data_IF_506911275076
#
_entry.id   IF_506911275076
#
_cell.length_a   1.000
_cell.length_b   1.000
_cell.length_c   1.000
_cell.angle_alpha   90.00
_cell.angle_beta   90.00
_cell.angle_gamma   90.00
#
_symmetry.space_group_name_H-M   'P 1'
#
loop_
_entity.id
_entity.type
_entity.pdbx_description
1 polymer ?
#
# COMPACT_ATOMS: atom_id res chain seq x y z
N UNK A 1 8.89 -16.15 -32.54
CA UNK A 1 7.80 -17.94 -32.37
C UNK A 1 7.23 -17.71 -31.60
N UNK A 2 7.82 -16.66 -30.14
CA UNK A 2 6.86 -16.18 -28.81
C UNK A 2 5.62 -15.49 -29.36
N UNK A 3 5.68 -14.87 -30.29
CA UNK A 3 4.60 -14.08 -30.71
C UNK A 3 3.31 -15.01 -31.88
N UNK A 4 3.46 -15.90 -31.99
CA UNK A 4 2.70 -16.64 -32.67
C UNK A 4 1.96 -17.64 -31.73
N UNK A 5 2.50 -17.87 -30.49
CA UNK A 5 2.54 -18.81 -29.38
C UNK A 5 0.79 -17.93 -28.57
N UNK A 6 1.25 -16.54 -28.34
CA UNK A 6 0.58 -15.89 -28.04
C UNK A 6 -0.51 -15.01 -28.52
N UNK A 7 -0.66 -14.95 -29.99
CA UNK A 7 -1.41 -14.81 -30.76
C UNK A 7 -2.67 -15.96 -30.88
N UNK A 8 -2.37 -17.49 -30.91
CA UNK A 8 -2.99 -18.74 -31.08
C UNK A 8 -3.53 -18.57 -29.70
N UNK A 9 -2.85 -18.15 -28.66
CA UNK A 9 -3.26 -18.31 -27.23
C UNK A 9 -4.61 -17.29 -26.87
N UNK A 10 -4.47 -15.59 -27.43
CA UNK A 10 -5.54 -14.89 -27.65
C UNK A 10 -6.43 -15.00 -29.17
N UNK A 11 -5.87 -15.82 -29.65
CA UNK A 11 -7.59 -16.37 -30.65
C UNK A 11 -7.96 -17.17 -30.52
N UNK A 12 -7.50 -18.16 -28.96
CA UNK A 12 -8.37 -19.11 -28.57
C UNK A 12 -9.03 -18.82 -27.08
N UNK A 13 -8.54 -17.69 -26.67
CA UNK A 13 -8.75 -17.39 -25.18
C UNK A 13 -9.33 -15.53 -25.29
N UNK A 14 -9.65 -15.02 -25.84
CA UNK A 14 -9.96 -13.78 -25.90
C UNK A 14 -10.06 -12.76 -24.84
N UNK A 15 -10.46 -13.32 -23.68
CA UNK A 15 -10.95 -12.83 -22.57
C UNK A 15 -9.48 -12.91 -21.48
N UNK A 16 -8.71 -13.23 -21.78
CA UNK A 16 -7.15 -13.60 -20.58
C UNK A 16 -6.30 -11.45 -20.77
N UNK A 17 -6.01 -11.41 -19.60
CA UNK A 17 -5.14 -10.44 -19.48
C UNK A 17 -3.78 -10.53 -20.18
N UNK A 18 -3.15 -9.36 -20.50
CA UNK A 18 -1.68 -9.54 -21.13
C UNK A 18 -0.64 -10.06 -20.25
N UNK A 19 -0.92 -10.10 -19.18
CA UNK A 19 -0.23 -11.13 -17.25
C UNK A 19 -0.64 -12.35 -17.58
N UNK A 20 -1.99 -12.89 -17.36
CA UNK A 20 -1.97 -14.03 -17.79
C UNK A 20 -1.27 -14.72 -18.59
N UNK A 21 -1.26 -14.04 -20.47
CA UNK A 21 -0.86 -14.84 -21.43
C UNK A 21 0.66 -14.71 -21.33
N UNK A 22 1.32 -13.59 -20.58
CA UNK A 22 2.70 -13.90 -20.41
C UNK A 22 3.11 -14.81 -19.78
N UNK A 23 2.25 -15.18 -18.01
CA UNK A 23 2.55 -16.65 -17.41
C UNK A 23 2.07 -17.34 -18.34
N UNK A 24 0.95 -17.47 -18.59
CA UNK A 24 0.93 -19.19 -19.92
C UNK A 24 1.92 -19.33 -20.83
N UNK A 25 2.64 -18.18 -21.19
CA UNK A 25 4.05 -18.96 -21.85
C UNK A 25 5.24 -18.84 -21.19
N UNK A 26 5.36 -18.27 -19.73
CA UNK A 26 6.47 -18.82 -18.80
C UNK A 26 6.54 -20.00 -18.42
N UNK A 27 5.02 -20.23 -18.13
CA UNK A 27 4.79 -21.90 -17.19
C UNK A 27 4.91 -22.77 -18.08
N UNK A 28 4.79 -22.80 -19.83
CA UNK A 28 4.91 -23.70 -20.44
C UNK A 28 6.55 -23.97 -21.13
N UNK A 29 7.54 -23.59 -20.65
CA UNK A 29 8.76 -23.32 -21.45
C UNK A 29 9.12 -24.77 -20.59
N UNK A 30 10.12 -25.86 -21.55
CA UNK A 30 10.96 -26.90 -21.39
C UNK A 30 12.40 -26.27 -21.03
N UNK A 31 12.96 -26.24 -19.88
CA UNK A 31 13.80 -26.02 -19.41
C UNK A 31 15.08 -26.87 -20.38
N UNK A 32 16.10 -25.94 -20.99
CA UNK A 32 16.98 -26.68 -21.78
C UNK A 32 18.26 -27.17 -20.90
N UNK A 33 18.68 -28.56 -20.88
CA UNK A 33 19.68 -29.00 -19.76
C UNK A 33 20.72 -28.83 -20.36
N UNK A 34 21.12 -27.54 -20.61
CA UNK A 34 22.45 -27.68 -20.66
C UNK A 34 23.55 -26.86 -19.50
N UNK A 35 25.05 -27.59 -19.75
CA UNK A 35 25.89 -27.74 -19.03
C UNK A 35 26.83 -26.50 -18.21
N UNK A 36 26.68 -25.43 -18.45
CA UNK A 36 27.51 -24.30 -18.48
C UNK A 36 26.56 -23.03 -17.62
N UNK A 37 27.10 -22.23 -16.34
CA UNK A 37 25.92 -21.09 -16.39
C UNK A 37 26.36 -20.16 -17.74
N UNK A 38 26.96 -19.93 -17.95
CA UNK A 38 27.50 -18.82 -18.52
C UNK A 38 26.34 -19.08 -20.37
N UNK A 39 25.73 -20.43 -20.79
CA UNK A 39 24.73 -20.76 -21.58
C UNK A 39 23.52 -20.62 -21.16
N UNK A 40 23.41 -20.64 -19.89
CA UNK A 40 21.78 -20.50 -19.11
C UNK A 40 21.88 -18.63 -19.20
N UNK A 41 22.43 -18.09 -18.76
CA UNK A 41 22.31 -16.51 -19.31
C UNK A 41 22.08 -15.94 -20.05
N UNK A 42 22.04 -16.54 -21.16
CA UNK A 42 21.82 -16.59 -22.61
C UNK A 42 20.41 -17.30 -22.87
N UNK A 43 19.98 -18.20 -22.84
CA UNK A 43 19.21 -19.00 -22.86
C UNK A 43 17.48 -18.36 -22.49
N UNK A 44 17.62 -17.97 -21.81
CA UNK A 44 16.28 -17.39 -20.79
C UNK A 44 15.76 -18.81 -20.08
N UNK A 45 14.44 -18.56 -19.76
CA UNK A 45 14.21 -19.76 -19.49
C UNK A 45 13.75 -20.84 -20.04
N UNK A 46 14.04 -20.97 -21.57
CA UNK A 46 14.08 -22.57 -21.95
C UNK A 46 13.36 -22.20 -23.18
N UNK A 47 12.64 -23.45 -23.32
CA UNK A 47 12.41 -23.99 -25.17
C UNK A 47 11.01 -23.39 -25.09
N UNK A 48 10.05 -22.82 -25.54
CA UNK A 48 8.28 -22.72 -25.36
C UNK A 48 7.90 -23.68 -25.87
N UNK A 49 7.15 -24.74 -25.11
CA UNK A 49 6.19 -25.75 -25.40
C UNK A 49 4.90 -24.91 -25.60
N UNK A 50 4.20 -24.77 -27.14
CA UNK A 50 3.23 -24.03 -27.40
C UNK A 50 1.64 -24.90 -27.02
N UNK A 51 1.82 -26.21 -27.64
CA UNK A 51 0.95 -27.10 -26.21
C UNK A 51 0.32 -27.01 -25.10
N UNK A 52 1.87 -26.80 -24.05
CA UNK A 52 1.60 -26.68 -22.50
C UNK A 52 1.22 -25.16 -22.29
N UNK A 53 1.61 -24.31 -23.13
CA UNK A 53 1.38 -22.90 -23.07
C UNK A 53 -0.64 -22.23 -23.34
N UNK A 54 -1.08 -23.44 -24.28
CA UNK A 54 -2.17 -23.44 -24.76
C UNK A 54 -3.29 -24.41 -23.44
N UNK A 55 -2.37 -25.11 -22.48
CA UNK A 55 -3.19 -26.03 -21.35
C UNK A 55 -2.97 -24.98 -20.25
N UNK A 56 -1.79 -24.22 -19.85
CA UNK A 56 -1.60 -23.49 -18.81
C UNK A 56 -2.59 -22.16 -19.21
N UNK A 57 -2.80 -21.58 -20.67
CA UNK A 57 -3.62 -20.76 -20.70
C UNK A 57 -5.19 -21.56 -20.34
N UNK A 58 -5.46 -22.50 -20.53
CA UNK A 58 -6.85 -22.93 -20.41
C UNK A 58 -7.36 -22.90 -18.91
N UNK A 59 -6.24 -22.99 -17.98
CA UNK A 59 -6.55 -22.96 -16.56
C UNK A 59 -7.14 -21.83 -16.12
N UNK A 60 -6.50 -20.46 -16.82
CA UNK A 60 -7.02 -19.09 -16.44
C UNK A 60 -8.07 -18.92 -17.35
N UNK A 61 -8.59 -19.83 -18.54
CA UNK A 61 -9.68 -19.44 -18.71
C UNK A 61 -10.94 -20.24 -18.47
N UNK A 62 -10.98 -21.35 -17.79
CA UNK A 62 -11.70 -22.72 -17.14
C UNK A 62 -12.13 -21.57 -15.65
N UNK A 63 -11.42 -21.03 -14.92
CA UNK A 63 -11.61 -20.48 -14.29
C UNK A 63 -13.01 -19.11 -14.58
N UNK A 64 -13.92 -19.33 -14.67
CA UNK A 64 -14.78 -18.50 -15.30
C UNK A 64 -14.96 -17.18 -15.19
N UNK A 65 -14.25 -16.11 -15.48
CA UNK A 65 -14.20 -14.78 -15.79
C UNK A 65 -15.44 -14.39 -17.09
N UNK A 66 -16.84 -15.03 -16.79
CA UNK A 66 -17.72 -14.85 -17.38
C UNK A 66 -18.11 -12.88 -17.50
N UNK A 67 -17.40 -12.15 -18.30
CA UNK A 67 -17.88 -10.87 -17.96
C UNK A 67 -19.60 -10.73 -18.59
N UNK A 68 -20.00 -10.13 -17.57
CA UNK A 68 -21.35 -9.93 -17.46
C UNK A 68 -22.44 -9.98 -15.94
N UNK A 69 -22.27 -9.18 -15.55
CA UNK A 69 -22.69 -8.54 -14.24
C UNK A 69 -23.51 -9.06 -13.39
N UNK A 70 -23.48 -9.51 -12.24
CA UNK A 70 -24.11 -9.12 -10.70
C UNK A 70 -23.74 -9.84 -9.58
N UNK A 71 -22.86 -9.71 -9.40
CA UNK A 71 -22.08 -10.20 -8.31
C UNK A 71 -20.58 -9.51 -7.95
N UNK A 72 -21.60 -8.77 -6.60
CA UNK A 72 -20.06 -7.77 -6.20
C UNK A 72 -18.89 -7.44 -6.69
N UNK A 73 -19.06 -6.39 -7.92
CA UNK A 73 -17.72 -5.56 -8.34
C UNK A 73 -16.85 -5.40 -6.68
N UNK A 74 -15.98 -6.34 -6.78
CA UNK A 74 -15.27 -5.47 -5.79
C UNK A 74 -14.23 -4.38 -6.56
N UNK A 75 -15.55 -3.54 -6.15
CA UNK A 75 -15.02 -1.96 -7.02
C UNK A 75 -14.03 -1.49 -5.98
N UNK A 76 -11.97 -1.89 -6.70
CA UNK A 76 -11.52 -0.84 -5.95
C UNK A 76 -12.12 0.03 -4.82
N UNK A 77 -11.99 0.44 -3.89
CA UNK A 77 -12.24 0.90 -2.75
C UNK A 77 -10.93 1.91 -1.91
N UNK A 78 -11.41 2.65 -1.09
CA UNK A 78 -10.44 3.04 0.32
C UNK A 78 -10.91 3.12 0.93
N UNK A 79 -10.33 3.03 2.15
CA UNK A 79 -10.51 3.06 3.86
C UNK A 79 -10.07 4.40 4.33
N UNK A 80 -10.78 4.95 5.05
CA UNK A 80 -10.64 6.40 5.85
C UNK A 80 -10.69 5.86 7.09
N UNK A 81 -9.74 6.00 8.30
CA UNK A 81 -10.15 6.42 9.15
C UNK A 81 -10.23 7.22 10.50
N UNK A 82 -10.50 7.53 11.76
CA UNK A 82 -10.44 8.70 12.56
C UNK A 82 -9.47 8.70 13.28
N UNK A 83 -8.82 9.97 13.30
CA UNK A 83 -7.75 10.07 14.27
C UNK A 83 -8.12 10.62 15.77
N UNK A 84 -6.97 11.19 16.60
CA UNK A 84 -7.31 11.08 17.95
C UNK A 84 -8.55 12.11 18.00
N UNK A 85 -9.84 11.57 19.14
CA UNK A 85 -10.44 12.61 19.88
C UNK A 85 -11.88 12.03 19.62
N UNK A 86 -11.84 11.52 18.74
CA UNK A 86 -13.02 10.97 17.70
C UNK A 86 -13.79 9.46 18.11
N UNK A 87 -14.55 8.66 17.74
CA UNK A 87 -15.08 7.29 17.57
C UNK A 87 -14.21 6.55 16.57
N UNK A 88 -13.49 5.51 17.25
CA UNK A 88 -12.38 4.74 16.23
C UNK A 88 -13.26 4.32 14.99
N UNK A 89 -13.91 5.08 14.13
CA UNK A 89 -14.45 4.78 12.83
C UNK A 89 -13.76 4.71 11.54
N UNK A 90 -14.25 3.69 11.03
CA UNK A 90 -13.32 3.25 9.63
C UNK A 90 -14.40 2.95 8.90
N UNK A 91 -14.64 3.83 7.69
CA UNK A 91 -14.88 4.16 6.17
C UNK A 91 -14.75 3.80 4.80
N UNK A 92 -15.47 2.88 4.63
CA UNK A 92 -14.86 2.21 3.06
C UNK A 92 -15.83 2.92 1.86
N UNK A 93 -14.87 3.65 1.10
CA UNK A 93 -15.81 4.60 0.15
C UNK A 93 -15.04 4.24 -1.47
N UNK A 94 -15.63 4.26 -2.47
CA UNK A 94 -15.54 4.04 -3.78
C UNK A 94 -14.59 5.37 -4.27
N UNK A 95 -14.64 4.91 -6.12
CA UNK A 95 -13.81 5.60 -6.42
C UNK A 95 -13.96 6.87 -6.63
N UNK A 96 -15.84 7.20 -6.21
CA UNK A 96 -16.34 8.51 -6.53
C UNK A 96 -16.47 9.42 -5.31
N UNK A 97 -16.46 8.87 -4.37
CA UNK A 97 -16.19 8.90 -2.53
C UNK A 97 -17.65 8.73 -2.16
N UNK A 98 -18.28 7.77 -2.41
CA UNK A 98 -19.70 7.16 -1.81
C UNK A 98 -19.23 6.55 -1.15
N UNK A 99 -19.99 6.27 0.45
CA UNK A 99 -19.53 5.38 1.41
C UNK A 99 -20.02 3.80 1.07
N UNK A 100 -19.35 2.65 1.24
CA UNK A 100 -19.72 1.58 0.80
C UNK A 100 -20.22 0.70 1.96
N UNK A 101 -19.06 0.62 3.45
CA UNK A 101 -19.14 0.08 4.47
C UNK A 101 -18.84 1.05 5.55
N UNK A 102 -18.99 1.22 6.67
CA UNK A 102 -18.42 1.37 7.86
C UNK A 102 -18.57 0.58 9.03
N UNK A 103 -17.58 0.66 10.08
CA UNK A 103 -17.46 -0.37 11.58
C UNK A 103 -16.30 0.32 12.63
N UNK A 104 -16.64 -0.21 13.64
CA UNK A 104 -15.63 0.27 14.54
C UNK A 104 -14.98 -0.23 14.77
N UNK A 105 -13.56 -0.15 14.51
CA UNK A 105 -12.62 -0.81 15.05
C UNK A 105 -12.08 -1.50 16.35
N UNK A 106 -12.43 -0.23 17.26
CA UNK A 106 -12.74 -0.66 18.72
C UNK A 106 -13.78 -0.29 19.16
N UNK A 107 -13.62 -0.64 21.06
CA UNK A 107 -14.44 -0.05 22.35
C UNK A 107 -15.16 1.11 21.27
N UNK A 108 -16.05 1.76 21.29
CA UNK A 108 -17.14 2.61 21.09
C UNK A 108 -16.13 3.84 21.96
N UNK A 109 -16.02 3.99 23.30
CA UNK A 109 -15.46 4.60 23.72
C UNK A 109 -14.01 4.71 23.88
N UNK A 110 -13.67 4.24 22.89
CA UNK A 110 -11.56 4.67 22.71
C UNK A 110 -12.10 5.72 21.94
N UNK A 111 -10.37 7.16 21.88
CA UNK A 111 -10.67 8.14 21.29
C UNK A 111 -8.81 8.36 20.96
N UNK A 112 -7.89 7.24 20.96
CA UNK A 112 -6.62 6.90 20.41
C UNK A 112 -6.62 7.25 18.78
N UNK A 113 -7.39 6.72 18.15
CA UNK A 113 -7.38 7.08 16.80
C UNK A 113 -6.76 6.08 16.26
N UNK A 114 -7.27 5.47 14.76
CA UNK A 114 -7.15 4.81 14.41
C UNK A 114 -5.82 4.49 13.09
N UNK A 115 -4.99 3.70 13.34
CA UNK A 115 -3.77 3.55 11.74
C UNK A 115 -4.37 2.37 10.99
N UNK A 116 -4.62 2.72 9.82
CA UNK A 116 -4.68 2.04 9.24
C UNK A 116 -4.27 1.36 7.99
N UNK A 117 -4.17 0.11 6.96
CA UNK A 117 -3.55 0.00 6.61
C UNK A 117 -4.16 -1.07 5.49
N UNK A 118 -3.79 -2.06 4.26
CA UNK A 118 -4.39 -2.62 3.82
C UNK A 118 -3.78 -3.54 2.74
N UNK A 119 -4.19 -4.81 2.81
CA UNK A 119 -3.43 -5.56 1.80
C UNK A 119 -3.71 -7.34 1.86
N UNK A 120 -3.27 -7.69 1.02
CA UNK A 120 -4.01 -9.27 1.63
C UNK A 120 -3.28 -10.10 2.62
N UNK A 121 -3.49 -10.18 3.79
CA UNK A 121 -2.75 -11.25 4.57
C UNK A 121 -2.64 -12.30 4.96
N UNK A 122 -3.84 -13.32 4.31
CA UNK A 122 -3.91 -15.10 4.22
C UNK A 122 -3.92 -15.46 2.95
N UNK A 123 -3.45 -14.29 1.66
CA UNK A 123 -3.20 -15.36 0.25
C UNK A 123 -4.17 -15.54 -0.24
N UNK A 124 -5.20 -15.42 -0.15
CA UNK A 124 -6.51 -15.78 -0.46
C UNK A 124 -6.97 -14.60 -1.74
N UNK A 125 -6.26 -13.93 -2.04
CA UNK A 125 -6.46 -12.81 -3.52
C UNK A 125 -7.19 -12.02 -3.18
N UNK A 126 -7.52 -11.73 -1.79
CA UNK A 126 -8.71 -10.46 -1.72
C UNK A 126 -7.75 -9.71 -0.29
N UNK A 127 -8.00 -8.08 -0.70
CA UNK A 127 -7.55 -7.70 0.71
C UNK A 127 -7.86 -7.65 2.24
N UNK A 128 -7.35 -7.39 2.95
CA UNK A 128 -7.97 -7.41 4.30
C UNK A 128 -7.74 -5.77 4.96
N UNK A 129 -8.34 -5.58 6.21
CA UNK A 129 -8.10 -3.92 6.75
C UNK A 129 -7.34 -4.61 7.74
N UNK A 130 -6.23 -3.92 7.95
CA UNK A 130 -5.31 -3.95 8.98
C UNK A 130 -5.59 -2.58 9.84
N UNK A 131 -6.14 -2.56 11.25
CA UNK A 131 -5.96 -1.83 12.21
C UNK A 131 -5.05 -1.62 13.26
N UNK A 132 -4.35 -0.34 13.58
CA UNK A 132 -3.43 -0.14 14.95
C UNK A 132 -4.23 0.66 16.04
N UNK A 133 -3.94 0.68 16.81
CA UNK A 133 -4.52 1.16 17.91
C UNK A 133 -3.70 2.42 18.30
N UNK A 134 -3.94 3.54 17.95
CA UNK A 134 -2.89 4.74 17.91
C UNK A 134 -3.41 5.03 19.79
N UNK A 135 -2.12 5.96 20.12
CA UNK A 135 -2.17 6.47 21.39
C UNK A 135 -3.58 6.52 22.72
N UNK A 136 -2.63 5.84 23.46
CA UNK A 136 -3.68 5.78 24.90
C UNK A 136 -4.63 4.19 24.33
N UNK A 137 -4.19 3.44 23.47
CA UNK A 137 -4.56 2.06 23.40
C UNK A 137 -3.65 1.37 23.47
N UNK A 138 -3.49 -0.10 23.54
CA UNK A 138 -2.50 -1.17 23.61
C UNK A 138 -2.01 -1.58 22.26
N UNK A 139 -0.94 -2.14 21.74
CA UNK A 139 -0.51 -2.49 20.78
C UNK A 139 -1.52 -3.38 20.53
N UNK A 140 -2.56 -3.05 20.43
CA UNK A 140 -3.49 -3.83 19.43
C UNK A 140 -3.84 -3.85 18.04
N UNK A 141 -3.41 -4.80 17.40
CA UNK A 141 -3.57 -5.35 16.21
C UNK A 141 -5.08 -5.91 15.75
N UNK A 142 -5.53 -5.62 14.93
CA UNK A 142 -6.95 -6.34 14.10
C UNK A 142 -7.07 -6.12 12.93
N UNK A 143 -7.08 -7.38 12.47
CA UNK A 143 -7.69 -8.00 10.95
C UNK A 143 -9.35 -7.98 10.67
N UNK A 144 -9.54 -6.99 9.44
CA UNK A 144 -10.61 -7.49 8.96
C UNK A 144 -11.03 -7.59 7.89
N UNK A 145 -11.86 -8.26 7.75
CA UNK A 145 -12.58 -8.37 6.11
C UNK A 145 -12.90 -6.73 5.52
N UNK A 146 -13.09 -7.32 4.23
CA UNK A 146 -13.78 -5.60 3.51
C UNK A 146 -15.21 -5.02 4.05
N UNK A 147 -16.07 -6.32 4.70
CA UNK A 147 -17.39 -6.05 5.35
C UNK A 147 -17.03 -5.00 6.74
N UNK A 148 -15.71 -5.41 7.44
CA UNK A 148 -15.69 -5.02 8.62
C UNK A 148 -15.58 -6.01 9.72
N UNK A 149 -15.49 -7.08 9.37
CA UNK A 149 -16.37 -8.29 10.73
C UNK A 149 -14.13 -8.29 10.86
N UNK A 150 -14.28 -8.70 12.40
CA UNK A 150 -12.62 -9.40 12.50
C UNK A 150 -13.06 -10.74 12.39
N UNK A 151 -11.58 -10.78 11.14
CA UNK A 151 -10.82 -12.06 11.29
C UNK A 151 -10.06 -12.82 12.77
N UNK A 152 -9.34 -11.92 12.82
CA UNK A 152 -7.96 -12.16 13.89
C UNK A 152 -7.84 -10.78 14.75
N UNK A 153 -6.82 -10.85 15.00
CA UNK A 153 -6.11 -9.64 16.19
C UNK A 153 -5.26 -10.46 17.59
N UNK A 154 -3.97 -9.20 17.62
CA UNK A 154 -2.97 -9.74 18.52
C UNK A 154 -2.86 -8.70 18.94
N UNK A 155 -1.72 -8.68 20.18
CA UNK A 155 -0.86 -7.48 20.72
C UNK A 155 0.36 -7.75 20.02
N UNK A 156 1.09 -6.57 19.44
CA UNK A 156 1.98 -6.59 18.83
C UNK A 156 3.20 -6.50 19.65
N UNK A 157 3.09 -6.24 21.26
CA UNK A 157 3.87 -5.72 22.06
C UNK A 157 3.44 -5.88 23.77
N UNK A 158 3.87 -5.79 24.73
CA UNK A 158 3.27 -5.80 26.06
C UNK A 158 1.74 -4.83 26.19
N UNK A 159 0.73 -5.99 26.12
CA UNK A 159 -0.52 -5.15 26.19
C UNK A 159 -0.90 -4.08 27.16
N UNK A 160 -0.32 -3.94 28.19
CA UNK A 160 -0.23 -2.70 29.36
C UNK A 160 0.29 -1.24 28.68
N UNK A 161 1.00 -1.34 27.40
CA UNK A 161 1.62 -0.18 26.90
C UNK A 161 0.74 0.65 26.22
N UNK A 162 0.76 1.90 26.48
CA UNK A 162 -0.06 2.29 25.65
C UNK A 162 0.41 3.97 25.06
N UNK A 163 1.73 3.29 24.55
CA UNK A 163 2.06 4.09 23.57
C UNK A 163 1.71 4.60 21.86
N UNK A 164 0.92 3.58 22.00
CA UNK A 164 0.02 3.68 20.58
C UNK A 164 0.99 2.62 19.30
N UNK A 165 0.04 2.20 18.09
CA UNK A 165 0.99 1.64 17.24
C UNK A 165 0.72 2.20 16.00
N UNK A 166 1.29 1.81 14.82
CA UNK A 166 1.03 2.02 13.82
C UNK A 166 0.80 0.95 12.99
N UNK A 167 0.64 0.61 11.76
CA UNK A 167 0.35 -0.73 11.13
C UNK A 167 0.87 -0.27 9.35
N UNK A 168 1.65 -1.07 8.71
CA UNK A 168 1.69 -1.35 7.17
C UNK A 168 1.51 -2.61 7.09
N UNK A 169 0.82 -3.16 5.51
CA UNK A 169 1.00 -4.38 4.97
C UNK A 169 1.52 -4.16 3.36
N UNK A 170 2.57 -5.44 3.52
CA UNK A 170 3.00 -4.98 2.16
C UNK A 170 3.70 -6.39 1.65
N UNK A 171 3.26 -7.22 0.67
CA UNK A 171 4.37 -8.80 0.62
C UNK A 171 5.59 -8.44 -0.04
N UNK A 172 6.43 -8.47 1.20
CA UNK A 172 8.04 -8.70 1.00
C UNK A 172 7.88 -9.78 0.44
N UNK A 173 7.94 -11.05 1.06
CA UNK A 173 8.26 -12.61 0.45
C UNK A 173 7.73 -12.56 -1.09
N UNK A 174 6.80 -11.81 -1.58
CA UNK A 174 6.65 -12.50 -2.82
C UNK A 174 6.00 -13.38 -3.16
N UNK A 175 5.06 -13.89 -2.40
CA UNK A 175 4.29 -15.08 -1.82
C UNK A 175 3.03 -14.71 -2.54
N UNK A 176 2.77 -13.51 -2.70
CA UNK A 176 0.77 -12.74 -2.65
C UNK A 176 0.37 -12.59 -1.39
N UNK A 177 1.00 -12.84 0.08
CA UNK A 177 0.27 -13.03 1.31
C UNK A 177 1.64 -11.82 1.90
N UNK A 178 1.02 -10.26 2.29
CA UNK A 178 1.22 -9.59 2.92
C UNK A 178 1.72 -9.73 4.57
N UNK A 179 2.93 -9.49 4.88
CA UNK A 179 3.44 -9.18 5.99
C UNK A 179 2.66 -7.85 7.18
N UNK A 180 2.36 -8.03 8.13
CA UNK A 180 2.13 -7.22 8.87
C UNK A 180 3.02 -6.63 9.48
N UNK A 181 3.46 -5.21 8.83
CA UNK A 181 4.24 -4.25 9.77
C UNK A 181 3.72 -3.81 10.67
N UNK A 182 4.80 -3.38 12.31
CA UNK A 182 4.45 -2.18 13.44
C UNK A 182 4.82 -1.86 13.70
N UNK A 183 4.98 -0.52 14.03
CA UNK A 183 5.85 0.57 14.34
C UNK A 183 5.21 1.46 15.84
N UNK A 184 5.82 1.90 16.87
CA UNK A 184 5.76 2.55 17.63
C UNK A 184 5.32 4.06 17.50
N UNK A 185 4.04 4.51 18.14
CA UNK A 185 3.79 5.95 17.36
C UNK A 185 4.67 6.70 18.20
N UNK A 186 5.29 6.53 19.15
CA UNK A 186 6.07 7.98 19.91
C UNK A 186 7.61 7.35 19.91
N UNK A 187 7.69 7.02 18.78
CA UNK A 187 9.61 6.61 18.68
C UNK A 187 9.96 5.83 19.78
N UNK A 188 11.35 5.65 19.49
CA UNK A 188 12.22 5.27 20.51
C UNK A 188 13.42 4.27 19.89
N UNK A 189 13.26 2.89 20.26
CA UNK A 189 14.05 1.79 19.64
C UNK A 189 14.10 2.18 18.01
N UNK A 190 13.17 2.91 17.55
CA UNK A 190 12.98 2.34 16.08
C UNK A 190 12.78 1.23 15.18
N UNK A 191 12.00 0.51 16.02
CA UNK A 191 11.57 -0.82 15.51
C UNK A 191 10.47 -1.15 15.01
N UNK A 192 10.73 -1.56 13.58
CA UNK A 192 9.89 -1.69 13.01
C UNK A 192 9.89 -3.50 13.16
N UNK A 193 8.52 -4.23 13.66
CA UNK A 193 8.25 -5.37 13.75
C UNK A 193 6.92 -5.94 12.98
N UNK A 194 7.83 -7.22 12.49
CA UNK A 194 7.24 -7.98 11.38
C UNK A 194 6.83 -9.40 12.05
N UNK A 195 5.15 -9.23 11.61
CA UNK A 195 4.22 -9.99 12.07
C UNK A 195 4.13 -11.03 10.88
N UNK A 196 3.97 -12.63 11.01
CA UNK A 196 2.63 -13.56 9.98
C UNK A 196 0.85 -13.04 10.12
N UNK A 197 0.13 -13.89 9.68
CA UNK A 197 -1.07 -13.67 10.01
C UNK A 197 -1.58 -14.39 10.78
N UNK A 198 -0.59 -15.32 11.42
CA UNK A 198 -1.07 -15.49 13.07
C UNK A 198 -0.56 -15.12 13.79
N UNK A 199 0.04 -13.73 13.70
CA UNK A 199 0.51 -12.78 14.65
C UNK A 199 1.81 -13.05 15.88
N UNK A 200 2.11 -14.17 14.57
CA UNK A 200 3.74 -14.42 15.58
C UNK A 200 4.85 -13.43 14.88
N UNK A 201 5.52 -12.79 16.08
CA UNK A 201 7.04 -12.28 15.46
C UNK A 201 7.60 -12.76 14.17
N UNK A 202 7.93 -12.30 13.28
CA UNK A 202 9.18 -12.84 12.67
C UNK A 202 10.63 -12.80 12.50
N UNK A 203 10.55 -11.13 12.85
CA UNK A 203 11.66 -10.02 13.05
C UNK A 203 11.30 -8.60 12.83
N UNK A 204 12.47 -8.03 13.67
CA UNK A 204 12.73 -6.78 13.77
C UNK A 204 13.97 -6.08 12.84
N UNK A 205 13.45 -4.96 12.35
CA UNK A 205 14.10 -4.07 11.30
C UNK A 205 14.28 -2.58 11.78
N UNK A 206 15.43 -2.10 11.75
CA UNK A 206 15.64 -0.46 12.71
C UNK A 206 16.47 0.11 11.60
N UNK A 207 15.59 0.95 11.09
CA UNK A 207 16.13 2.05 9.74
C UNK A 207 17.09 2.77 10.26
N UNK A 208 17.04 3.70 11.00
CA UNK A 208 17.40 4.56 11.75
C UNK A 208 18.04 4.53 13.11
N UNK A 209 18.24 3.36 13.44
CA UNK A 209 18.57 3.27 14.74
C UNK A 209 17.42 3.51 15.82
N UNK A 210 18.44 4.57 16.77
CA UNK A 210 17.23 4.87 17.86
C UNK A 210 15.94 6.62 17.23
N UNK A 211 15.08 6.93 16.88
CA UNK A 211 14.27 7.71 16.47
C UNK A 211 13.64 8.89 18.02
N UNK A 212 13.62 9.67 17.84
CA UNK A 212 12.99 10.74 18.29
C UNK A 212 11.35 10.63 18.27
N UNK A 213 10.86 10.47 16.79
CA UNK A 213 9.69 10.61 16.22
C UNK A 213 9.31 9.26 15.78
N UNK A 214 7.78 9.21 15.41
CA UNK A 214 7.13 8.00 14.56
C UNK A 214 7.91 7.68 13.02
N UNK A 215 8.01 6.48 13.33
CA UNK A 215 8.30 6.18 11.27
C UNK A 215 7.02 5.83 10.65
N UNK A 216 6.81 6.41 9.53
CA UNK A 216 5.87 5.98 8.30
C UNK A 216 6.14 4.67 7.58
N UNK A 217 5.89 3.91 7.13
CA UNK A 217 5.76 2.83 6.09
C UNK A 217 4.89 2.77 5.29
N UNK A 218 5.55 2.73 3.88
CA UNK A 218 4.45 1.97 2.36
C UNK A 218 5.32 0.94 1.78
N UNK A 219 4.91 0.91 1.13
CA UNK A 219 5.43 -0.97 0.26
C UNK A 219 4.97 -0.90 -0.85
N UNK A 220 5.89 -0.82 -1.95
CA UNK A 220 5.62 -0.74 -3.54
C UNK A 220 6.57 -1.39 -4.11
N UNK A 221 6.30 -1.34 -5.40
CA UNK A 221 7.26 -2.79 -6.61
C UNK A 221 8.11 -1.60 -7.31
N UNK A 222 9.18 -0.98 -6.98
CA UNK A 222 10.26 -0.27 -7.85
C UNK A 222 11.12 -0.63 -8.71
N UNK A 223 11.34 -2.29 -8.77
CA UNK A 223 12.06 -2.58 -9.52
C UNK A 223 11.88 -3.62 -11.20
N UNK A 224 10.78 -3.77 -10.50
CA UNK A 224 9.67 -4.77 -11.53
C UNK A 224 9.80 -5.69 -11.18
N UNK A 225 9.87 -6.55 -9.98
CA UNK A 225 9.87 -7.83 -9.92
C UNK A 225 8.80 -7.69 -8.69
N UNK A 226 8.23 -9.77 -8.16
CA UNK A 226 7.45 -9.80 -7.50
C UNK A 226 7.11 -9.59 -6.06
N UNK A 227 8.49 -8.71 -5.75
CA UNK A 227 8.22 -8.46 -4.19
C UNK A 227 8.27 -6.70 -3.66
N UNK A 228 7.80 -6.25 -2.95
CA UNK A 228 7.32 -5.27 -2.48
C UNK A 228 8.54 -4.50 -1.66
N UNK A 229 9.23 -3.12 -2.21
CA UNK A 229 10.21 -3.06 -1.53
C UNK A 229 9.80 -2.04 -0.08
N UNK A 230 10.22 -1.95 0.92
CA UNK A 230 10.14 -1.53 2.18
C UNK A 230 10.29 0.13 2.32
N UNK A 231 9.52 1.41 1.86
CA UNK A 231 9.73 2.49 2.29
C UNK A 231 9.50 2.87 3.49
N UNK A 232 10.57 3.31 4.39
CA UNK A 232 10.35 3.99 5.64
C UNK A 232 10.77 5.42 5.80
N UNK A 233 9.59 6.03 6.03
CA UNK A 233 10.01 7.71 6.71
C UNK A 233 10.28 7.76 8.10
N UNK A 234 11.49 8.41 8.36
CA UNK A 234 11.10 9.18 9.98
C UNK A 234 10.95 10.44 9.56
N UNK A 235 9.90 10.79 10.85
CA UNK A 235 9.74 12.31 11.21
C UNK A 235 10.12 12.54 12.79
N UNK A 236 10.53 13.50 12.60
CA UNK A 236 11.91 13.57 14.02
C UNK A 236 11.21 15.55 13.67
N UNK A 237 12.02 16.04 14.92
CA UNK A 237 12.43 17.73 14.94
C UNK A 237 12.46 18.10 13.73
N UNK A 238 13.58 17.16 13.11
CA UNK A 238 14.77 17.31 12.15
C UNK A 238 14.16 17.28 10.86
N UNK A 239 14.83 17.42 9.70
CA UNK A 239 14.59 17.71 8.37
C UNK A 239 13.84 15.84 8.18
N UNK A 240 12.20 15.90 7.25
CA UNK A 240 12.48 14.39 6.86
C UNK A 240 13.41 13.39 6.00
N UNK A 241 13.17 12.38 6.59
CA UNK A 241 14.54 11.50 6.33
C UNK A 241 13.04 10.10 5.73
N UNK A 242 13.33 9.97 3.95
CA UNK A 242 12.65 9.06 3.85
C UNK A 242 13.72 7.99 2.93
N UNK A 243 13.58 6.55 3.58
CA UNK A 243 14.82 5.28 3.16
C UNK A 243 14.13 4.02 2.39
N UNK A 244 14.44 3.46 1.14
CA UNK A 244 14.54 2.57 0.29
C UNK A 244 14.94 1.13 1.04
N UNK A 245 14.80 0.46 1.59
CA UNK A 245 14.91 -1.06 2.10
C UNK A 245 14.37 -2.44 0.86
N UNK A 246 15.40 -3.27 0.94
CA UNK A 246 14.65 -4.29 0.33
C UNK A 246 13.68 -5.33 1.03
N UNK A 247 13.18 -5.97 0.47
CA UNK A 247 12.30 -7.28 1.41
C UNK A 247 13.31 -7.61 2.92
N UNK A 248 15.04 -7.74 3.20
CA UNK A 248 15.16 -8.16 4.41
C UNK A 248 15.05 -6.88 5.30
N UNK A 249 15.07 -5.69 5.07
CA UNK A 249 15.27 -4.62 5.67
C UNK A 249 17.02 -4.05 5.08
N UNK A 250 17.17 -4.41 4.30
CA UNK A 250 18.66 -4.37 3.94
C UNK A 250 18.77 -2.40 3.44
N UNK A 251 19.40 -1.97 3.45
CA UNK A 251 19.05 -0.13 2.94
C UNK A 251 19.55 -0.48 1.59
N UNK A 252 18.60 0.51 0.49
CA UNK A 252 18.75 0.28 -0.54
C UNK A 252 19.79 2.11 -0.97
N UNK A 253 18.67 3.00 -0.78
CA UNK A 253 18.85 4.19 -1.05
C UNK A 253 18.44 5.10 0.16
N UNK A 254 18.87 6.19 0.35
CA UNK A 254 18.24 7.53 0.82
C UNK A 254 17.15 8.24 -0.48
N UNK A 255 15.85 8.68 -0.18
CA UNK A 255 15.61 9.95 -1.36
C UNK A 255 16.05 11.31 -1.05
N UNK A 256 16.02 12.53 -2.19
CA UNK A 256 16.67 13.44 -1.82
C UNK A 256 15.42 14.07 -1.84
N UNK A 257 14.99 13.91 -0.36
CA UNK A 257 13.36 14.55 0.02
C UNK A 257 13.65 16.20 0.27
N UNK A 258 13.11 17.24 0.03
CA UNK A 258 13.23 18.49 -0.09
C UNK A 258 13.15 19.16 1.52
N UNK A 259 14.92 19.91 1.64
CA UNK A 259 14.73 20.19 3.05
C UNK A 259 13.45 21.28 4.01
N UNK A 260 12.73 21.14 2.78
CA UNK A 260 11.39 22.13 3.07
C UNK A 260 10.12 21.32 3.98
N UNK A 261 10.24 20.24 3.76
CA UNK A 261 9.34 19.28 4.28
C UNK A 261 9.92 18.83 5.63
N UNK A 262 9.25 19.26 6.64
CA UNK A 262 9.15 18.79 8.34
C UNK A 262 8.36 17.40 8.42
N UNK A 263 9.19 16.39 8.62
CA UNK A 263 7.84 15.04 8.64
C UNK A 263 7.53 14.44 6.96
N UNK A 264 6.93 13.32 6.91
CA UNK A 264 6.85 12.49 5.92
C UNK A 264 6.08 11.86 5.97
N UNK A 265 5.13 11.93 5.25
CA UNK A 265 3.75 10.55 5.48
C UNK A 265 3.99 9.72 3.78
N UNK A 266 4.28 8.73 3.60
CA UNK A 266 4.99 8.05 2.30
C UNK A 266 3.14 7.09 1.76
N UNK A 267 3.74 7.38 0.79
CA UNK A 267 2.81 6.39 0.12
C UNK A 267 4.11 5.63 -1.46
N UNK A 268 2.95 4.34 -1.87
CA UNK A 268 4.10 4.31 -3.41
C UNK A 268 2.93 3.70 -4.52
N UNK A 269 2.80 3.88 -5.68
CA UNK A 269 2.10 3.48 -6.98
C UNK A 269 2.74 3.68 -7.74
N UNK A 270 2.41 3.23 -8.99
CA UNK A 270 2.31 3.27 -10.22
C UNK A 270 1.73 4.50 -10.41
N UNK A 271 1.87 5.40 -10.01
CA UNK A 271 1.09 7.35 -10.97
C UNK A 271 1.32 7.68 -12.59
N UNK A 272 2.19 6.96 -13.13
CA UNK A 272 2.82 7.16 -14.67
C UNK A 272 2.39 6.38 -15.43
N UNK A 273 1.98 5.22 -14.83
CA UNK A 273 1.49 4.26 -15.83
C UNK A 273 2.63 3.12 -16.34
N UNK A 274 4.03 3.22 -15.91
CA UNK A 274 5.10 2.76 -16.89
C UNK A 274 5.08 0.86 -15.83
N UNK A 275 4.67 0.48 -14.92
CA UNK A 275 4.66 -0.48 -14.01
C UNK A 275 5.09 -0.50 -12.69
N UNK A 276 6.33 0.39 -12.90
CA UNK A 276 6.69 0.54 -11.01
C UNK A 276 6.20 1.77 -10.64
N UNK A 277 6.17 1.36 -9.55
CA UNK A 277 5.68 2.14 -8.43
C UNK A 277 6.45 3.62 -7.76
N UNK A 278 6.00 5.06 -8.47
CA UNK A 278 6.69 5.77 -7.80
C UNK A 278 6.38 5.92 -6.57
N UNK A 279 7.47 6.92 -5.60
CA UNK A 279 7.28 7.28 -3.97
C UNK A 279 6.54 8.56 -4.04
N UNK A 280 5.62 8.98 -3.08
CA UNK A 280 4.73 10.11 -3.07
C UNK A 280 5.17 10.64 -1.38
N UNK A 281 5.70 11.69 -1.22
CA UNK A 281 5.80 12.18 0.16
C UNK A 281 5.27 13.18 0.59
N UNK A 282 4.46 13.47 1.15
CA UNK A 282 3.59 14.36 1.69
C UNK A 282 4.08 15.10 3.47
N UNK A 283 3.90 16.35 3.26
CA UNK A 283 4.38 16.80 4.09
C UNK A 283 3.36 17.04 5.33
N UNK A 284 4.07 17.01 6.48
CA UNK A 284 3.39 16.75 7.59
C UNK A 284 3.60 18.36 8.57
N UNK A 285 3.52 18.50 10.16
CA UNK A 285 2.62 19.63 10.39
C UNK A 285 3.79 20.89 10.25
N UNK A 286 3.47 21.72 10.04
CA UNK A 286 4.23 23.03 10.42
C UNK A 286 4.28 24.09 8.69
N UNK A 287 3.65 23.12 7.85
CA UNK A 287 4.64 23.52 6.81
C UNK A 287 3.56 23.48 5.49
N UNK A 288 3.37 24.38 4.50
CA UNK A 288 2.50 24.42 3.30
C UNK A 288 2.03 22.20 3.19
N UNK A 289 0.62 21.78 2.61
CA UNK A 289 0.37 20.85 2.41
C UNK A 289 1.23 20.51 1.41
N UNK A 290 2.50 20.20 0.97
CA UNK A 290 3.09 19.95 -0.28
C UNK A 290 2.82 18.65 0.00
N UNK A 291 3.05 17.96 -1.60
CA UNK A 291 3.75 16.14 -2.05
C UNK A 291 3.89 16.30 -3.05
N UNK A 292 5.57 15.58 -2.89
CA UNK A 292 7.01 15.08 -3.61
C UNK A 292 6.38 13.86 -4.46
N UNK A 293 6.88 13.64 -5.63
CA UNK A 293 6.56 12.37 -6.49
C UNK A 293 8.15 12.20 -6.77
N UNK A 294 8.92 11.04 -6.39
CA UNK A 294 9.84 10.76 -7.25
C UNK A 294 9.72 9.55 -7.85
N UNK A 295 10.57 9.36 -9.51
CA UNK A 295 10.65 7.81 -9.74
C UNK A 295 10.74 7.21 -8.96
N UNK A 296 10.60 5.60 -9.56
CA UNK A 296 11.04 4.14 -8.71
C UNK A 296 12.58 4.53 -8.33
N UNK A 297 13.62 5.09 -9.27
CA UNK A 297 14.96 5.45 -8.26
C UNK A 297 15.19 6.22 -7.69
N UNK A 298 14.07 7.13 -7.67
CA UNK A 298 14.23 8.43 -6.41
C UNK A 298 14.96 9.34 -7.44
N UNK A 299 14.62 9.78 -8.60
CA UNK A 299 14.61 10.95 -9.24
C UNK A 299 13.56 12.14 -9.16
N UNK A 300 13.64 13.31 -8.28
CA UNK A 300 12.67 14.27 -8.39
C UNK A 300 11.89 14.32 -9.39
N UNK A 301 10.32 14.49 -9.56
CA UNK A 301 9.38 14.26 -10.70
C UNK A 301 8.77 15.50 -10.41
N UNK A 302 8.40 15.88 -9.99
CA UNK A 302 7.17 16.94 -9.79
C UNK A 302 6.75 17.35 -8.51
N UNK A 303 5.92 18.21 -8.22
CA UNK A 303 5.48 18.74 -6.85
C UNK A 303 3.96 18.91 -7.68
N UNK A 304 3.41 18.67 -6.06
CA UNK A 304 1.44 18.53 -6.38
C UNK A 304 0.79 19.64 -4.61
N UNK A 305 -0.07 20.14 -4.92
CA UNK A 305 -0.86 21.11 -4.42
C UNK A 305 -2.31 20.36 -3.85
N UNK A 306 -2.37 19.93 -2.40
CA UNK A 306 -3.80 18.87 -2.47
C UNK A 306 -4.82 20.43 -1.65
N UNK A 307 -4.15 21.34 -1.17
CA UNK A 307 -5.02 22.17 -0.26
C UNK A 307 -4.57 23.32 -0.02
N UNK A 308 -4.88 24.15 0.38
CA UNK A 308 -4.69 25.73 0.43
C UNK A 308 -3.49 25.85 1.11
N UNK A 309 -2.54 26.60 0.36
CA UNK A 309 -1.20 26.58 0.77
C UNK A 309 -1.20 27.39 2.29
N UNK A 310 -1.66 27.67 3.01
CA UNK A 310 -1.81 27.79 4.30
C UNK A 310 -2.74 27.26 5.38
N UNK A 311 -2.90 25.99 5.17
CA UNK A 311 -2.94 24.82 5.64
C UNK A 311 -1.15 24.69 6.66
N UNK A 312 -1.46 24.22 7.75
CA UNK A 312 -0.48 23.49 8.60
C UNK A 312 -0.68 22.84 9.47
N UNK A 313 -2.00 21.71 9.11
CA UNK A 313 -1.87 20.41 9.69
C UNK A 313 -1.23 19.71 9.16
N UNK A 314 -0.50 19.10 8.29
CA UNK A 314 0.39 18.40 6.89
C UNK A 314 -1.13 17.35 6.99
N UNK A 315 -0.34 16.57 5.56
CA UNK A 315 -1.57 15.46 5.03
C UNK A 315 -1.17 13.78 5.59
N UNK A 316 -2.02 13.41 5.62
CA UNK A 316 -1.51 11.65 5.56
C UNK A 316 -2.09 11.52 3.86
N UNK A 317 -1.53 10.71 3.25
CA UNK A 317 -1.28 10.01 1.98
C UNK A 317 -1.68 8.75 1.64
N UNK A 318 -2.53 7.78 0.62
CA UNK A 318 -2.59 7.04 -0.10
C UNK A 318 -2.98 7.09 -1.52
N UNK A 319 -2.55 6.03 -2.15
CA UNK A 319 -2.20 6.31 -3.91
C UNK A 319 -2.35 4.47 -4.21
N UNK A 320 -3.15 4.32 -5.31
CA UNK A 320 -3.62 3.24 -6.37
C UNK A 320 -4.49 3.35 -7.08
N UNK A 321 -4.84 2.52 -7.47
CA UNK A 321 -5.44 2.67 -8.96
C UNK A 321 -7.19 2.01 -8.85
N UNK A 322 -8.17 3.17 -8.15
CA UNK A 322 -9.06 2.44 -8.16
C UNK A 322 -10.14 2.63 -9.08
N UNK A 323 -10.00 3.46 -10.36
CA UNK A 323 -11.01 3.74 -10.79
C UNK A 323 -10.38 2.57 -12.46
N UNK A 324 -9.53 1.75 -12.21
CA UNK A 324 -8.86 0.61 -13.35
C UNK A 324 -8.60 1.39 -14.21
N UNK A 325 -8.10 2.96 -14.47
CA UNK A 325 -7.74 2.96 -15.73
C UNK A 325 -5.98 2.47 -15.98
N UNK A 326 -5.49 1.77 -15.38
CA UNK A 326 -4.09 1.46 -15.19
C UNK A 326 -3.10 2.66 -14.46
N UNK A 327 -3.52 3.35 -14.11
CA UNK A 327 -2.80 4.76 -13.12
C UNK A 327 -3.01 4.74 -12.22
N UNK A 328 -2.12 4.79 -10.92
CA UNK A 328 -3.08 5.24 -9.90
C UNK A 328 -3.20 6.72 -9.40
N UNK A 329 -4.35 6.46 -8.40
CA UNK A 329 -4.83 7.98 -8.02
C UNK A 329 -4.23 8.75 -6.67
N UNK A 330 -4.33 9.88 -6.46
CA UNK A 330 -3.40 10.25 -5.04
C UNK A 330 -5.09 10.46 -4.45
N UNK A 331 -4.80 10.27 -3.02
CA UNK A 331 -6.08 10.68 -1.86
C UNK A 331 -5.89 11.44 -1.06
N UNK A 332 -5.43 12.40 -0.79
CA UNK A 332 -4.73 13.10 0.73
C UNK A 332 -5.74 13.81 1.48
N UNK A 333 -5.53 13.59 2.63
CA UNK A 333 -6.26 13.77 3.78
C UNK A 333 -5.84 14.50 5.03
N UNK A 334 -6.45 15.25 5.70
CA UNK A 334 -5.91 16.11 6.43
C UNK A 334 -5.36 15.42 7.82
N UNK A 335 -3.82 15.64 8.38
CA UNK A 335 -3.82 15.02 9.73
C UNK A 335 -4.63 16.21 11.09
N UNK A 336 -4.12 15.77 11.92
CA UNK A 336 -5.21 16.01 13.24
C UNK A 336 -5.03 17.80 13.50
N UNK A 337 -6.50 18.64 13.70
CA UNK A 337 -6.33 19.96 13.49
C UNK A 337 -6.70 20.34 12.57
N UNK A 338 -6.58 19.45 11.10
CA UNK A 338 -7.54 19.53 9.85
C UNK A 338 -8.97 18.28 9.59
N UNK A 339 -9.64 19.59 8.52
CA UNK A 339 -11.21 18.93 8.49
C UNK A 339 -10.85 17.43 7.98
N UNK A 340 -12.06 16.44 7.85
CA UNK A 340 -12.39 15.32 7.24
C UNK A 340 -12.71 15.23 5.65
N UNK A 341 -11.95 16.30 5.23
CA UNK A 341 -11.95 16.29 3.77
C UNK A 341 -10.71 15.11 2.88
N UNK A 342 -11.44 14.58 2.02
CA UNK A 342 -10.63 14.12 1.07
C UNK A 342 -10.38 14.50 -0.04
N UNK A 343 -9.34 14.59 -0.61
CA UNK A 343 -9.01 15.37 -1.58
C UNK A 343 -8.49 14.19 -2.82
N UNK A 344 -9.07 13.81 -3.93
CA UNK A 344 -8.62 12.55 -4.94
C UNK A 344 -7.94 13.45 -6.25
N UNK A 345 -6.86 13.02 -6.71
CA UNK A 345 -6.27 13.96 -7.61
C UNK A 345 -5.62 12.93 -7.92
N UNK A 346 -5.58 12.85 -9.43
CA UNK A 346 -4.83 12.27 -10.97
C UNK A 346 -3.25 12.38 -10.24
N UNK A 347 -1.99 11.45 -10.84
CA UNK A 347 -0.90 11.25 -10.44
C UNK A 347 -0.08 12.70 -10.90
N UNK A 348 -0.99 13.29 -11.79
CA UNK A 348 -0.53 14.59 -12.14
C UNK A 348 -0.73 16.00 -11.27
N UNK A 349 -1.43 15.87 -10.19
CA UNK A 349 -1.74 16.40 -9.33
C UNK A 349 -3.47 17.11 -9.77
N UNK A 350 -3.72 17.06 -10.71
CA UNK A 350 -5.55 17.00 -11.50
C UNK A 350 -6.30 16.71 -10.46
N UNK A 351 -6.87 17.90 -10.17
CA UNK A 351 -8.09 17.02 -9.01
C UNK A 351 -9.34 16.27 -9.37
N UNK A 352 -9.78 15.31 -8.97
CA UNK A 352 -10.88 14.82 -9.61
C UNK A 352 -12.00 14.85 -8.61
N UNK A 353 -12.06 15.86 -7.15
CA UNK A 353 -12.82 15.71 -6.63
C UNK A 353 -12.47 16.16 -5.20
N UNK A 354 -13.13 16.39 -4.36
CA UNK A 354 -13.24 16.28 -3.08
C UNK A 354 -14.91 15.79 -2.42
N UNK A 355 -14.63 15.41 -1.45
CA UNK A 355 -15.91 14.81 -0.33
C UNK A 355 -15.62 15.58 1.11
N UNK A 356 -16.08 15.41 2.39
CA UNK A 356 -15.75 15.12 3.90
C UNK A 356 -16.46 13.43 4.15
N UNK A 357 -15.54 12.85 4.23
CA UNK A 357 -15.79 11.71 5.03
C UNK A 357 -16.36 11.60 6.37
N UNK A 358 -16.49 12.40 6.90
CA UNK A 358 -16.58 12.39 8.48
C UNK A 358 -17.80 13.94 8.26
N UNK A 359 -18.51 13.96 9.73
CA UNK A 359 -18.83 15.07 10.24
C UNK A 359 -18.20 16.35 9.95
N UNK A 360 -18.32 17.44 8.73
CA UNK A 360 -17.82 18.27 8.77
C UNK A 360 -16.73 19.10 9.88
N UNK A 361 -17.69 19.42 11.20
CA UNK A 361 -17.36 19.92 12.25
C UNK A 361 -15.83 18.77 13.03
N UNK A 362 -15.72 17.78 12.74
CA UNK A 362 -14.67 16.96 13.56
C UNK A 362 -13.51 17.85 13.01
N UNK A 363 -12.44 17.37 13.59
CA UNK A 363 -10.78 18.07 13.51
C UNK A 363 -10.20 17.08 14.17
N UNK A 364 -10.60 15.90 13.99
CA UNK A 364 -9.60 14.68 15.00
C UNK A 364 -8.45 14.25 13.55
N UNK A 365 -8.43 14.46 12.52
CA UNK A 365 -7.71 14.30 11.55
C UNK A 365 -8.12 12.85 10.70
N UNK A 366 -7.08 12.50 9.97
CA UNK A 366 -7.89 11.20 8.78
C UNK A 366 -6.46 10.16 9.00
N UNK A 367 -6.07 8.95 8.77
CA UNK A 367 -5.58 8.05 8.32
C UNK A 367 -6.46 7.31 7.01
N UNK A 368 -5.95 7.09 5.72
CA UNK A 368 -6.26 6.34 4.44
C UNK A 368 -5.28 5.60 4.28
N UNK A 369 -6.27 4.20 3.22
CA UNK A 369 -5.29 3.30 2.85
C UNK A 369 -5.49 2.47 1.52
N UNK A 370 -5.71 2.08 0.57
CA UNK A 370 -6.47 1.71 -0.69
C UNK A 370 -6.47 0.34 -0.78
N UNK A 371 -7.93 -0.28 -1.10
CA UNK A 371 -8.62 -1.41 -1.09
C UNK A 371 -9.49 -1.84 -2.42
#
# INVERSE_FOLDING_TARGET
MVTGAVALIKSRYPLLTPAQVHLAVKLSVDPVLEVSVEARKQLGAGRLHVARALEAARVFAREGVRGGTRGAEHSRSFVVAQGRGSEPLVRRFDARGREVSSFLAYHRRFRGGVSVAVGDVDGDGKEEIVTGARAGGGPQVRVFDVDGRVRWQFFADDPSDRGGIQVGVGDTGGEGAGEIFVTPERGGTGEIRVFNRLGHLQGLIRPFGFVDGTLRLAFGNMDDDPEDELLVSWSGDTRAQVRVMDRSGRYLRDLPVSSSLIGAEIASADVDGDGMDEVIVAATRGRPPAIEVYSPQGAFEKFITAFAANMRTGLDICAGDIDQNGRAELYAVPLAGGGPQVQMMEGNGQSLGSFFAFETTSRSGLSCAIL
#
